data_IF_304172650087
#
_entry.id   IF_304172650087
#
_cell.length_a   1.000
_cell.length_b   1.000
_cell.length_c   1.000
_cell.angle_alpha   90.00
_cell.angle_beta   90.00
_cell.angle_gamma   90.00
#
_symmetry.space_group_name_H-M   'P 1'
#
loop_
_entity.id
_entity.type
_entity.pdbx_description
1 polymer ?
#
# COMPACT_ATOMS: atom_id res chain seq x y z
N UNK A 1 -25.27 7.01 58.97
CA UNK A 1 -26.39 6.49 57.79
C UNK A 1 -26.10 6.26 56.33
N UNK A 2 -26.20 5.33 55.66
CA UNK A 2 -25.26 5.04 53.72
C UNK A 2 -26.97 5.59 53.11
N UNK A 3 -26.65 6.77 52.66
CA UNK A 3 -27.16 6.86 51.23
C UNK A 3 -27.16 5.82 49.95
N UNK A 4 -28.41 5.74 49.91
CA UNK A 4 -28.37 4.56 48.49
C UNK A 4 -29.19 5.83 47.33
N UNK A 5 -28.45 5.32 46.02
CA UNK A 5 -28.28 6.00 44.82
C UNK A 5 -29.82 5.28 44.59
N UNK A 6 -30.80 6.01 44.05
CA UNK A 6 -32.22 5.50 43.24
C UNK A 6 -31.78 4.25 41.68
N UNK A 7 -31.84 4.01 41.73
CA UNK A 7 -31.87 3.02 40.60
C UNK A 7 -32.57 3.80 39.05
N UNK A 8 -31.61 3.77 37.82
CA UNK A 8 -32.34 4.22 36.96
C UNK A 8 -33.75 3.96 36.32
N UNK A 9 -34.26 2.97 36.81
CA UNK A 9 -35.74 2.31 36.46
C UNK A 9 -36.79 3.19 37.50
N UNK A 10 -36.35 3.70 38.73
CA UNK A 10 -37.20 4.63 39.79
C UNK A 10 -37.04 6.04 39.09
N UNK A 11 -35.86 6.58 38.27
CA UNK A 11 -36.00 7.49 38.45
C UNK A 11 -36.40 7.95 36.43
N UNK A 12 -36.82 6.91 35.80
CA UNK A 12 -37.27 7.17 34.73
C UNK A 12 -38.79 7.20 35.19
N UNK A 13 -39.44 6.41 36.22
CA UNK A 13 -41.15 6.00 36.51
C UNK A 13 -41.32 6.93 36.81
N UNK A 14 -40.30 7.85 37.98
CA UNK A 14 -40.93 9.62 38.72
C UNK A 14 -40.95 10.76 37.35
N UNK A 15 -39.95 10.60 36.35
CA UNK A 15 -40.21 11.60 35.48
C UNK A 15 -41.33 11.34 34.87
N UNK A 16 -42.14 10.29 34.47
CA UNK A 16 -43.12 10.29 33.53
C UNK A 16 -44.13 10.47 34.15
N UNK A 17 -44.56 10.25 36.18
CA UNK A 17 -45.28 10.40 36.38
C UNK A 17 -45.76 11.80 37.13
N UNK A 18 -44.16 12.39 37.14
CA UNK A 18 -44.72 13.82 37.88
C UNK A 18 -45.43 15.07 37.38
N UNK A 19 -45.73 14.49 35.55
CA UNK A 19 -46.50 15.59 35.05
C UNK A 19 -48.07 15.14 34.40
N UNK A 20 -48.30 13.72 35.11
CA UNK A 20 -49.11 13.27 34.64
C UNK A 20 -50.47 13.61 35.46
N UNK A 21 -51.33 14.34 35.50
CA UNK A 21 -52.71 14.23 35.85
C UNK A 21 -53.38 13.12 34.87
N UNK A 22 -54.31 12.70 35.95
CA UNK A 22 -54.71 11.12 34.93
C UNK A 22 -55.73 11.08 33.95
N UNK A 23 -56.49 12.70 33.47
CA UNK A 23 -56.94 12.40 32.45
C UNK A 23 -56.37 12.23 31.13
N UNK A 24 -55.13 12.83 30.58
CA UNK A 24 -54.22 12.76 29.63
C UNK A 24 -53.18 11.46 29.63
N UNK A 25 -53.28 10.57 30.54
CA UNK A 25 -52.37 9.21 29.96
C UNK A 25 -52.82 9.05 28.94
N UNK A 26 -53.78 8.70 28.34
CA UNK A 26 -53.93 8.09 27.30
C UNK A 26 -53.13 8.50 26.25
N UNK A 27 -52.94 10.14 25.89
CA UNK A 27 -52.33 10.92 25.52
C UNK A 27 -51.03 10.72 24.89
N UNK A 28 -50.13 10.52 26.54
CA UNK A 28 -49.12 10.61 26.71
C UNK A 28 -48.80 9.30 26.14
N UNK A 29 -49.54 7.82 26.34
CA UNK A 29 -49.28 6.71 25.93
C UNK A 29 -49.05 6.80 24.82
N UNK A 30 -50.03 7.35 23.72
CA UNK A 30 -50.32 7.60 21.97
C UNK A 30 -49.17 8.40 21.31
N UNK A 31 -47.98 9.16 22.38
CA UNK A 31 -47.26 9.95 21.89
C UNK A 31 -45.14 9.05 22.54
N UNK A 32 -45.32 8.21 23.44
CA UNK A 32 -44.63 7.51 23.43
C UNK A 32 -44.29 6.13 21.93
N UNK A 33 -45.71 5.91 22.26
CA UNK A 33 -46.15 4.63 21.17
C UNK A 33 -45.66 5.12 19.62
N UNK A 34 -46.57 6.10 19.17
CA UNK A 34 -45.92 7.37 18.17
C UNK A 34 -44.19 7.22 17.89
N UNK A 35 -43.48 7.82 19.04
CA UNK A 35 -41.95 8.02 18.79
C UNK A 35 -41.27 6.32 19.16
N UNK A 36 -42.02 5.92 19.24
CA UNK A 36 -41.64 4.09 19.62
C UNK A 36 -41.37 3.38 18.00
N UNK A 37 -42.56 4.01 17.17
CA UNK A 37 -43.31 3.82 15.54
C UNK A 37 -42.13 4.17 14.96
N UNK A 38 -41.70 5.82 15.12
CA UNK A 38 -40.96 6.25 14.41
C UNK A 38 -39.22 5.95 14.46
N UNK A 39 -38.59 5.44 15.31
CA UNK A 39 -37.83 5.21 15.57
C UNK A 39 -37.29 3.86 15.15
N UNK A 40 -37.87 2.85 15.09
CA UNK A 40 -38.17 1.23 14.50
C UNK A 40 -38.17 1.67 12.91
N UNK A 41 -38.78 2.78 12.79
CA UNK A 41 -38.96 2.99 11.07
C UNK A 41 -37.58 3.74 10.57
N UNK A 42 -37.13 4.59 11.42
CA UNK A 42 -35.89 4.84 10.93
C UNK A 42 -34.90 3.90 11.22
N UNK A 43 -34.64 3.20 11.60
CA UNK A 43 -33.59 2.20 12.03
C UNK A 43 -34.08 0.79 11.08
N UNK A 44 -35.20 0.64 10.82
CA UNK A 44 -35.85 -0.08 9.68
C UNK A 44 -34.87 0.95 7.93
N UNK A 45 -35.31 1.93 7.76
CA UNK A 45 -34.55 2.37 6.48
C UNK A 45 -33.23 2.66 6.80
N UNK A 46 -32.68 2.90 7.67
CA UNK A 46 -31.20 2.75 7.65
C UNK A 46 -30.77 1.39 7.87
N UNK A 47 -31.06 0.47 7.90
CA UNK A 47 -31.01 -1.08 7.73
C UNK A 47 -31.29 -1.39 6.43
N UNK A 48 -32.52 -0.86 5.55
CA UNK A 48 -32.81 -1.14 4.29
C UNK A 48 -31.53 -0.59 3.24
N UNK A 49 -30.77 0.93 3.42
CA UNK A 49 -30.54 1.52 3.01
C UNK A 49 -28.88 0.57 2.77
N UNK A 50 -28.39 -0.54 3.50
CA UNK A 50 -27.49 -0.99 4.33
C UNK A 50 -27.61 -1.96 3.17
N UNK A 51 -28.52 -2.48 2.89
CA UNK A 51 -28.90 -3.86 2.22
C UNK A 51 -29.23 -3.88 0.57
N UNK A 52 -29.50 -2.35 0.41
CA UNK A 52 -30.32 -1.71 -0.61
C UNK A 52 -28.59 -1.84 -1.77
N UNK A 53 -27.26 -1.86 -1.56
CA UNK A 53 -25.98 -1.32 -1.78
C UNK A 53 -25.64 -2.43 -2.09
N UNK A 54 -25.84 -3.54 -1.32
CA UNK A 54 -25.64 -4.92 -1.43
C UNK A 54 -26.00 -5.47 -2.94
N UNK A 55 -25.74 -4.48 -4.22
CA UNK A 55 -25.80 -5.62 -5.50
C UNK A 55 -24.17 -6.08 -5.11
N UNK A 56 -23.87 -7.28 -5.12
CA UNK A 56 -22.59 -8.07 -5.50
C UNK A 56 -22.54 -7.29 -7.08
N UNK A 57 -21.64 -6.29 -7.16
CA UNK A 57 -20.47 -6.41 -7.91
C UNK A 57 -19.47 -7.18 -7.88
N UNK A 58 -19.84 -8.17 -9.13
CA UNK A 58 -18.87 -8.78 -9.08
C UNK A 58 -18.20 -7.43 -10.28
N UNK A 59 -17.47 -7.00 -8.49
CA UNK A 59 -16.01 -7.05 -8.99
C UNK A 59 -15.21 -8.17 -9.00
N UNK A 60 -15.10 -8.16 -10.50
CA UNK A 60 -13.48 -8.98 -11.20
C UNK A 60 -12.58 -7.96 -10.34
N UNK A 61 -12.39 -8.52 -9.02
CA UNK A 61 -11.07 -8.15 -8.40
C UNK A 61 -9.91 -8.70 -9.69
N UNK A 62 -9.49 -7.82 -9.95
CA UNK A 62 -8.53 -7.82 -11.16
C UNK A 62 -7.62 -8.85 -10.37
N UNK A 63 -7.65 -10.17 -11.33
CA UNK A 63 -6.60 -11.12 -10.51
C UNK A 63 -5.40 -10.42 -10.21
N UNK A 64 -5.15 -9.97 -9.03
CA UNK A 64 -3.63 -10.10 -8.45
C UNK A 64 -3.35 -11.72 -8.59
N UNK A 65 -3.22 -12.00 -9.91
CA UNK A 65 -1.64 -12.81 -10.18
C UNK A 65 -0.64 -11.61 -9.33
N UNK A 66 -0.19 -11.86 -8.28
CA UNK A 66 0.78 -11.51 -7.56
C UNK A 66 2.04 -12.10 -8.33
N UNK A 67 1.99 -10.86 -9.48
CA UNK A 67 3.54 -11.07 -10.29
C UNK A 67 4.65 -11.61 -8.61
N UNK A 68 4.88 -12.91 -9.73
CA UNK A 68 6.14 -12.92 -8.54
C UNK A 68 7.03 -12.52 -8.46
N UNK A 69 7.31 -11.75 -7.12
CA UNK A 69 8.49 -11.20 -7.24
C UNK A 69 9.90 -11.90 -7.77
N UNK A 70 10.20 -10.59 -8.32
CA UNK A 70 11.45 -11.30 -9.37
C UNK A 70 12.16 -11.30 -8.31
N UNK A 71 13.41 -12.42 -8.56
CA UNK A 71 14.28 -13.15 -7.64
C UNK A 71 15.58 -13.41 -8.51
N UNK A 72 16.63 -13.73 -7.82
CA UNK A 72 18.02 -13.87 -8.77
C UNK A 72 18.90 -12.75 -9.05
N UNK A 73 20.03 -13.49 -10.24
CA UNK A 73 20.24 -12.32 -10.35
C UNK A 73 20.16 -11.66 -12.11
N UNK A 74 19.91 -10.41 -12.25
CA UNK A 74 19.83 -9.87 -13.33
C UNK A 74 21.56 -9.08 -13.95
N UNK A 75 20.97 -9.50 -15.45
CA UNK A 75 22.77 -8.55 -16.07
C UNK A 75 22.18 -7.56 -17.27
N UNK A 76 23.27 -6.49 -17.63
CA UNK A 76 22.81 -5.74 -18.37
C UNK A 76 24.22 -4.85 -18.75
N UNK A 77 24.71 -5.11 -19.76
CA UNK A 77 25.82 -3.71 -20.28
C UNK A 77 24.92 -3.17 -21.47
N UNK A 78 25.44 -2.08 -21.03
CA UNK A 78 25.69 -0.95 -21.88
C UNK A 78 27.03 -0.35 -22.48
N UNK A 79 26.80 0.07 -23.26
CA UNK A 79 27.84 1.28 -24.06
C UNK A 79 27.34 2.43 -24.46
N UNK A 80 27.60 3.40 -23.97
CA UNK A 80 27.44 4.78 -24.49
C UNK A 80 28.64 5.55 -24.99
N UNK A 81 28.66 6.29 -25.42
CA UNK A 81 30.00 7.19 -25.69
C UNK A 81 31.39 7.09 -25.06
N UNK A 82 31.32 5.49 -25.48
CA UNK A 82 32.88 5.00 -25.65
C UNK A 82 32.99 4.49 -24.16
N UNK A 83 32.23 4.49 -23.45
CA UNK A 83 32.04 3.94 -21.86
C UNK A 83 31.42 2.65 -21.96
N UNK A 84 31.87 1.52 -21.02
CA UNK A 84 31.36 -0.19 -21.15
C UNK A 84 30.70 0.19 -19.49
N UNK A 85 29.79 0.07 -19.04
CA UNK A 85 29.07 -0.08 -18.08
C UNK A 85 28.37 -1.72 -18.21
N UNK A 86 28.69 -2.76 -16.92
CA UNK A 86 28.22 -3.87 -16.78
C UNK A 86 27.56 -3.59 -15.24
N UNK A 87 26.54 -4.22 -15.29
CA UNK A 87 25.86 -4.64 -14.12
C UNK A 87 25.39 -5.46 -13.69
N UNK A 88 25.19 -5.98 -12.41
CA UNK A 88 24.44 -6.97 -11.97
C UNK A 88 23.47 -6.76 -10.74
N UNK A 89 22.76 -6.78 -11.12
CA UNK A 89 21.26 -6.90 -9.55
C UNK A 89 21.02 -8.58 -9.38
N UNK A 90 20.91 -8.55 -7.84
CA UNK A 90 21.02 -9.34 -7.36
C UNK A 90 19.78 -9.41 -6.38
N UNK A 91 18.67 -9.85 -6.76
CA UNK A 91 17.60 -9.63 -6.06
C UNK A 91 17.06 -10.81 -5.05
N UNK A 92 16.49 -10.93 -3.87
CA UNK A 92 16.43 -11.37 -2.59
C UNK A 92 15.56 -10.85 -2.05
N UNK A 93 13.79 -11.09 -1.84
CA UNK A 93 13.01 -10.56 -1.31
C UNK A 93 12.69 -9.01 -1.24
N UNK A 94 13.35 -8.54 -0.22
CA UNK A 94 12.88 -7.54 0.25
C UNK A 94 14.04 -6.04 -0.21
N UNK A 95 15.14 -7.21 -0.11
CA UNK A 95 16.56 -6.36 -0.93
C UNK A 95 17.48 -6.75 -2.23
N UNK A 96 18.25 -5.84 -2.41
CA UNK A 96 18.66 -6.51 -3.93
C UNK A 96 20.77 -5.81 -3.19
N UNK A 97 20.97 -6.59 -4.51
CA UNK A 97 22.83 -5.73 -4.68
C UNK A 97 22.99 -5.92 -5.54
N UNK A 98 23.24 -4.25 -6.16
CA UNK A 98 23.90 -4.45 -7.32
C UNK A 98 25.00 -4.00 -7.25
N UNK A 99 26.30 -4.69 -8.07
CA UNK A 99 27.59 -4.07 -9.20
C UNK A 99 27.55 -3.95 -9.98
N UNK A 100 28.07 -2.61 -10.36
CA UNK A 100 28.33 -1.98 -11.46
C UNK A 100 29.75 -1.58 -11.55
N UNK A 101 30.30 -2.41 -13.03
CA UNK A 101 31.72 -1.90 -13.80
C UNK A 101 31.71 -0.98 -14.60
N UNK A 102 32.55 0.18 -14.80
CA UNK A 102 32.44 1.28 -15.73
C UNK A 102 33.69 1.11 -15.86
N UNK A 103 33.96 1.09 -17.52
CA UNK A 103 35.23 1.13 -17.77
C UNK A 103 35.16 1.87 -18.90
N UNK A 104 36.25 2.31 -19.83
CA UNK A 104 36.42 3.10 -20.96
C UNK A 104 36.80 5.02 -20.77
N UNK A 105 37.33 5.58 -21.91
CA UNK A 105 38.20 6.51 -21.62
C UNK A 105 38.60 7.20 -20.01
N UNK A 106 39.58 5.91 -19.50
CA UNK A 106 40.00 6.43 -18.49
C UNK A 106 39.68 6.26 -17.33
N UNK A 107 38.07 6.07 -16.84
CA UNK A 107 37.51 5.40 -16.40
C UNK A 107 37.75 3.68 -16.31
N UNK A 108 37.84 3.51 -14.75
CA UNK A 108 37.75 1.66 -14.83
C UNK A 108 37.71 1.89 -12.90
N UNK A 109 35.93 1.89 -12.59
CA UNK A 109 35.86 1.94 -11.03
C UNK A 109 34.58 0.97 -10.66
N UNK A 110 34.58 0.31 -10.24
CA UNK A 110 33.55 -0.58 -9.21
C UNK A 110 32.52 0.20 -8.22
N UNK A 111 31.60 0.10 -8.57
CA UNK A 111 30.48 0.72 -7.62
C UNK A 111 29.31 -0.40 -7.30
N UNK A 112 29.66 -0.79 -5.92
CA UNK A 112 29.10 -1.57 -4.97
C UNK A 112 27.55 -0.97 -4.24
N UNK A 113 26.28 -1.15 -4.60
CA UNK A 113 25.30 -0.13 -3.69
C UNK A 113 24.37 -1.35 -3.45
N UNK A 114 23.57 -1.57 -2.02
CA UNK A 114 22.43 -2.12 -1.48
C UNK A 114 21.02 -1.65 -1.32
N UNK A 115 20.27 -2.20 -2.23
CA UNK A 115 18.86 -1.51 -1.70
C UNK A 115 17.97 -2.20 -1.38
N UNK A 116 16.72 -1.18 -0.80
CA UNK A 116 15.60 -2.10 -0.73
C UNK A 116 14.43 -2.10 -1.87
N UNK A 117 13.87 -3.13 -1.97
CA UNK A 117 12.93 -3.66 -2.97
C UNK A 117 11.67 -3.15 -2.35
N UNK A 118 11.13 -2.45 -3.40
CA UNK A 118 9.62 -2.21 -2.58
C UNK A 118 8.83 -3.08 -4.36
N UNK A 119 7.42 -3.56 -4.03
CA UNK A 119 7.05 -4.20 -5.90
C UNK A 119 5.39 -3.85 -5.68
N UNK A 120 5.27 -3.19 -6.88
CA UNK A 120 3.77 -2.72 -7.03
C UNK A 120 3.26 -2.94 -8.72
N UNK A 121 2.59 -4.51 -8.41
CA UNK A 121 2.19 -5.09 -9.56
C UNK A 121 3.33 -5.33 -10.65
N UNK A 122 4.02 -4.82 -11.94
CA UNK A 122 5.06 -5.02 -12.39
C UNK A 122 6.45 -3.71 -12.42
N UNK A 123 5.72 -3.21 -11.31
CA UNK A 123 6.79 -2.06 -10.88
C UNK A 123 7.87 -2.67 -10.04
N UNK A 124 8.89 -2.81 -10.06
CA UNK A 124 9.76 -2.72 -8.77
C UNK A 124 10.64 -1.82 -8.72
N UNK A 125 11.00 -1.42 -7.51
CA UNK A 125 11.57 0.04 -7.28
C UNK A 125 12.79 -0.40 -6.33
N UNK A 126 13.69 0.07 -6.42
CA UNK A 126 14.93 -0.28 -5.88
C UNK A 126 15.45 1.06 -5.22
N UNK A 127 15.29 1.11 -3.69
CA UNK A 127 15.67 2.54 -3.28
C UNK A 127 17.19 2.12 -2.45
N UNK A 128 18.44 3.14 -2.64
CA UNK A 128 19.63 2.65 -2.12
C UNK A 128 19.35 2.69 -0.39
N UNK A 129 20.24 1.71 0.32
CA UNK A 129 20.31 1.64 2.12
C UNK A 129 22.09 2.34 2.16
N UNK A 130 22.76 1.77 1.18
CA UNK A 130 23.94 1.91 1.36
C UNK A 130 24.76 2.13 0.10
N UNK A 131 26.04 2.61 -0.09
CA UNK A 131 27.21 2.03 -1.09
C UNK A 131 28.01 2.24 -1.48
N UNK A 132 29.51 1.52 -1.76
CA UNK A 132 30.56 1.69 -1.93
C UNK A 132 31.13 2.14 -3.41
N UNK A 133 32.02 3.11 -3.39
CA UNK A 133 32.59 3.57 -4.51
C UNK A 133 34.25 2.66 -4.05
N UNK A 134 34.88 1.95 -4.35
CA UNK A 134 35.90 0.88 -4.49
C UNK A 134 36.91 1.47 -4.97
N UNK A 135 37.41 2.17 -6.32
CA UNK A 135 38.20 2.80 -6.55
C UNK A 135 38.71 4.50 -6.52
N UNK A 136 37.55 5.17 -5.54
CA UNK A 136 38.04 6.49 -5.00
C UNK A 136 36.44 7.42 -5.39
N UNK A 137 36.52 8.32 -5.59
CA UNK A 137 35.46 9.18 -5.38
C UNK A 137 35.26 9.84 -6.98
N UNK A 138 34.40 8.83 -7.79
CA UNK A 138 34.36 9.37 -9.28
C UNK A 138 32.70 10.19 -8.96
N UNK A 139 32.40 11.15 -9.95
CA UNK A 139 31.38 11.67 -9.65
C UNK A 139 30.09 11.02 -10.63
N UNK A 140 30.57 10.18 -11.23
CA UNK A 140 29.12 8.79 -11.93
C UNK A 140 28.91 8.15 -10.50
N UNK A 141 29.65 8.02 -9.51
CA UNK A 141 28.86 7.28 -8.94
C UNK A 141 27.46 7.82 -8.25
N UNK A 142 27.25 8.95 -7.78
CA UNK A 142 26.02 9.62 -7.42
C UNK A 142 24.53 9.15 -7.91
N UNK A 143 24.93 8.57 -9.70
CA UNK A 143 23.82 8.48 -10.65
C UNK A 143 23.08 6.71 -9.80
N UNK A 144 24.28 6.38 -9.51
CA UNK A 144 24.07 5.18 -8.53
C UNK A 144 22.99 5.05 -6.78
N UNK A 145 23.36 6.29 -6.43
CA UNK A 145 22.61 6.49 -5.39
C UNK A 145 21.16 7.12 -5.34
N UNK A 146 20.88 6.90 -6.75
CA UNK A 146 19.01 7.34 -6.89
C UNK A 146 18.19 6.21 -6.81
N UNK A 147 17.07 6.16 -6.61
CA UNK A 147 15.92 5.00 -6.94
C UNK A 147 15.97 5.11 -7.90
N UNK A 148 15.42 3.97 -8.18
CA UNK A 148 15.51 2.69 -9.58
C UNK A 148 14.26 2.43 -9.89
N UNK A 149 13.27 3.19 -11.25
CA UNK A 149 12.15 1.95 -11.02
C UNK A 149 12.44 1.05 -12.32
N UNK A 150 12.07 -0.08 -11.88
CA UNK A 150 12.10 -1.38 -13.27
C UNK A 150 10.72 -1.64 -13.59
N UNK A 151 10.73 -2.29 -14.85
CA UNK A 151 9.30 -3.01 -15.05
C UNK A 151 9.77 -4.07 -15.41
N UNK A 152 9.17 -4.78 -14.26
CA UNK A 152 9.36 -6.17 -14.58
C UNK A 152 8.28 -7.08 -15.49
N UNK A 153 9.03 -8.16 -16.29
CA UNK A 153 7.88 -9.02 -17.02
C UNK A 153 8.69 -10.17 -16.86
N UNK A 154 7.71 -10.80 -16.46
CA UNK A 154 7.39 -12.37 -15.73
C UNK A 154 7.12 -13.45 -16.70
N UNK A 155 7.14 -13.22 -18.05
CA UNK A 155 6.91 -14.06 -18.84
C UNK A 155 8.29 -14.21 -19.77
N UNK A 156 9.55 -13.79 -19.51
CA UNK A 156 10.68 -13.50 -20.07
C UNK A 156 11.66 -13.64 -18.59
N UNK A 157 11.47 -13.13 -17.54
CA UNK A 157 11.98 -12.78 -16.22
C UNK A 157 13.18 -11.99 -16.60
N UNK A 158 12.34 -10.68 -17.00
CA UNK A 158 13.40 -9.76 -17.10
C UNK A 158 13.04 -8.42 -16.76
N UNK A 159 14.34 -7.34 -16.07
CA UNK A 159 13.71 -6.21 -15.69
C UNK A 159 13.98 -5.52 -16.74
N UNK A 160 13.39 -4.03 -17.25
CA UNK A 160 13.99 -3.14 -17.82
C UNK A 160 13.61 -1.51 -17.15
N UNK A 161 14.58 -0.96 -16.87
CA UNK A 161 14.83 0.58 -16.60
C UNK A 161 15.09 1.62 -18.18
N UNK A 162 14.07 2.52 -17.39
CA UNK A 162 14.13 3.80 -18.77
C UNK A 162 15.71 4.64 -18.24
N UNK A 163 16.41 4.54 -19.09
CA UNK A 163 17.63 5.43 -18.33
C UNK A 163 17.63 6.69 -19.54
N UNK A 164 17.77 7.93 -18.98
CA UNK A 164 17.57 8.88 -20.07
C UNK A 164 17.35 8.82 -21.17
N UNK A 165 16.32 7.97 -21.08
CA UNK A 165 15.39 8.09 -22.84
C UNK A 165 15.84 6.52 -23.38
N UNK A 166 17.11 5.78 -22.91
CA UNK A 166 17.03 4.93 -23.29
C UNK A 166 16.73 3.98 -22.71
N UNK A 167 16.04 2.48 -23.51
CA UNK A 167 15.76 1.00 -22.52
C UNK A 167 16.65 0.39 -22.46
N UNK A 168 17.01 -0.21 -21.10
CA UNK A 168 18.32 -1.21 -20.89
C UNK A 168 17.58 -2.20 -20.01
N UNK A 169 17.41 -3.06 -20.89
CA UNK A 169 17.38 -4.44 -20.45
C UNK A 169 17.84 -5.43 -19.63
N UNK A 170 17.76 -5.77 -18.47
CA UNK A 170 18.32 -6.97 -17.77
C UNK A 170 17.56 -8.40 -17.80
N UNK A 171 18.52 -9.40 -18.37
CA UNK A 171 18.21 -10.32 -18.23
C UNK A 171 18.26 -11.69 -16.95
N UNK A 172 17.60 -12.21 -16.71
CA UNK A 172 18.01 -13.01 -15.39
C UNK A 172 19.09 -14.35 -15.84
N UNK A 173 20.35 -14.34 -14.79
CA UNK A 173 21.13 -15.65 -14.91
C UNK A 173 20.24 -16.69 -14.97
N UNK A 174 20.22 -17.52 -16.02
CA UNK A 174 19.33 -19.05 -15.65
C UNK A 174 20.43 -20.28 -14.80
#
# INVERSE_FOLDING_TARGET
MSGGIPDAHSLTLWLVWRDSKPHNARRSRNGFIAGLALNVLLIAILLGVGIATQQPHSTTVPSNTTASAPSGAYYAQTTSNGMTSTETITIRRDTADAKVNVSGKGHDNTFLTKFSVSINGSTVTLTPIDGEDLNGPDDVYNEYLSPRPFTYDPSDNTLTENQEGNKVVFTSED
#
